data_IF_740037146396
#
_entry.id   IF_740037146396
#
_cell.length_a   1.000
_cell.length_b   1.000
_cell.length_c   1.000
_cell.angle_alpha   90.00
_cell.angle_beta   90.00
_cell.angle_gamma   90.00
#
_symmetry.space_group_name_H-M   'P 1'
#
loop_
_entity.id
_entity.type
_entity.pdbx_description
1 polymer ?
#
# COMPACT_ATOMS: atom_id res chain seq x y z
N UNK A 1 -61.31 21.47 68.47
CA UNK A 1 -61.40 21.73 67.00
C UNK A 1 -59.55 21.88 66.22
N UNK A 2 -59.01 20.90 66.27
CA UNK A 2 -57.46 21.16 65.46
C UNK A 2 -57.50 20.45 64.33
N UNK A 3 -57.91 20.05 63.00
CA UNK A 3 -57.85 18.74 62.26
C UNK A 3 -57.25 19.90 60.88
N UNK A 4 -56.66 20.69 61.05
CA UNK A 4 -56.13 21.13 59.62
C UNK A 4 -54.63 21.43 59.50
N UNK A 5 -53.82 21.04 59.62
CA UNK A 5 -52.22 21.08 59.64
C UNK A 5 -51.34 19.67 59.82
N UNK A 6 -51.18 18.81 59.00
CA UNK A 6 -50.93 17.71 59.35
C UNK A 6 -50.60 16.75 57.77
N UNK A 7 -50.96 17.80 56.25
CA UNK A 7 -50.51 16.89 55.04
C UNK A 7 -49.74 17.81 54.22
N UNK A 8 -48.59 18.03 54.63
CA UNK A 8 -47.32 18.08 53.90
C UNK A 8 -46.66 16.72 54.39
N UNK A 9 -47.11 15.70 53.31
CA UNK A 9 -46.44 14.46 53.60
C UNK A 9 -45.43 14.56 52.45
N UNK A 10 -43.73 14.99 52.94
CA UNK A 10 -42.49 15.44 52.26
C UNK A 10 -42.71 14.14 51.27
N UNK A 11 -42.30 14.93 49.93
CA UNK A 11 -42.06 14.41 48.48
C UNK A 11 -40.49 13.20 49.65
N UNK A 12 -40.29 11.90 48.64
CA UNK A 12 -39.34 11.52 49.32
C UNK A 12 -38.44 11.87 48.00
N UNK A 13 -36.95 12.49 48.82
CA UNK A 13 -35.83 12.61 48.04
C UNK A 13 -35.00 11.33 47.42
N UNK A 14 -35.56 10.87 46.19
CA UNK A 14 -35.41 9.59 45.71
C UNK A 14 -33.76 10.10 45.35
N UNK A 15 -32.76 9.95 45.91
CA UNK A 15 -31.34 10.02 45.85
C UNK A 15 -31.14 8.24 44.53
N UNK A 16 -31.78 8.56 43.49
CA UNK A 16 -30.34 7.70 41.94
C UNK A 16 -29.48 8.98 40.66
N UNK A 17 -29.11 9.66 41.56
CA UNK A 17 -28.65 10.45 40.28
C UNK A 17 -27.18 10.58 40.28
N UNK A 18 -26.73 9.30 40.69
CA UNK A 18 -25.33 9.01 40.65
C UNK A 18 -24.68 8.22 38.85
N UNK A 19 -25.98 7.12 38.47
CA UNK A 19 -25.33 6.39 37.45
C UNK A 19 -26.21 7.37 36.12
N UNK A 20 -26.61 8.79 36.11
CA UNK A 20 -27.07 9.47 35.37
C UNK A 20 -25.62 9.96 34.00
N UNK A 21 -24.90 10.36 34.77
CA UNK A 21 -23.20 10.71 34.35
C UNK A 21 -22.25 9.71 34.41
N UNK A 22 -22.32 8.47 34.84
CA UNK A 22 -21.66 7.85 35.11
C UNK A 22 -21.66 6.80 33.61
N UNK A 23 -23.34 6.71 33.16
CA UNK A 23 -23.30 5.75 31.66
C UNK A 23 -23.18 6.64 30.72
N UNK A 24 -23.40 7.88 30.33
CA UNK A 24 -22.61 8.18 29.02
C UNK A 24 -21.14 8.27 29.43
N UNK A 25 -20.41 8.59 30.73
CA UNK A 25 -18.70 8.44 30.38
C UNK A 25 -18.53 7.32 29.51
N UNK A 26 -18.84 5.71 30.11
CA UNK A 26 -19.25 4.54 30.22
C UNK A 26 -19.27 3.94 28.42
N UNK A 27 -20.22 4.46 28.31
CA UNK A 27 -20.14 4.78 26.75
C UNK A 27 -19.43 5.29 25.85
N UNK A 28 -19.24 6.46 26.14
CA UNK A 28 -18.18 7.45 25.67
C UNK A 28 -16.42 6.59 25.40
N UNK A 29 -16.00 5.88 26.52
CA UNK A 29 -15.17 5.04 27.05
C UNK A 29 -14.97 3.70 25.91
N UNK A 30 -15.84 3.46 25.82
CA UNK A 30 -16.22 2.01 25.19
C UNK A 30 -16.05 2.36 23.54
N UNK A 31 -16.91 3.55 23.09
CA UNK A 31 -16.77 3.92 21.73
C UNK A 31 -15.81 3.97 21.67
N UNK A 32 -14.41 5.25 22.22
CA UNK A 32 -13.37 5.25 22.32
C UNK A 32 -12.63 3.94 21.84
N UNK A 33 -12.71 2.68 22.81
CA UNK A 33 -11.81 2.10 22.53
C UNK A 33 -12.10 1.20 20.94
N UNK A 34 -13.65 1.06 20.70
CA UNK A 34 -13.81 0.47 19.14
C UNK A 34 -13.08 1.49 18.48
N UNK A 35 -13.14 2.60 18.64
CA UNK A 35 -12.45 3.77 17.60
C UNK A 35 -11.02 3.58 17.32
N UNK A 36 -10.29 3.40 18.14
CA UNK A 36 -9.21 3.24 18.45
C UNK A 36 -8.77 1.44 17.69
N UNK A 37 -9.23 0.40 18.14
CA UNK A 37 -9.62 -1.09 17.69
C UNK A 37 -9.75 -0.83 16.12
N UNK A 38 -10.34 -0.16 15.58
CA UNK A 38 -10.49 -0.20 14.11
C UNK A 38 -9.53 0.51 14.13
N UNK A 39 -8.93 1.78 14.17
CA UNK A 39 -8.10 2.58 13.35
C UNK A 39 -6.79 2.06 13.23
N UNK A 40 -6.57 0.92 14.48
CA UNK A 40 -5.56 -0.33 14.57
C UNK A 40 -5.67 -1.06 13.74
N UNK A 41 -6.93 -2.00 13.37
CA UNK A 41 -7.00 -2.92 12.58
C UNK A 41 -6.63 -1.99 11.25
N UNK A 42 -6.99 -1.33 10.78
CA UNK A 42 -7.14 -0.34 9.33
C UNK A 42 -5.74 -0.07 8.79
N UNK A 43 -4.78 0.17 10.10
CA UNK A 43 -3.16 0.57 10.07
C UNK A 43 -2.70 -0.46 9.30
N UNK A 44 -2.94 -1.72 9.98
CA UNK A 44 -2.76 -3.52 9.82
C UNK A 44 -2.74 -3.89 8.42
N UNK A 45 -4.10 -3.44 8.35
CA UNK A 45 -3.98 -3.65 6.74
C UNK A 45 -3.39 -3.07 5.77
N UNK A 46 -3.10 -1.78 6.06
CA UNK A 46 -2.27 -0.43 5.30
C UNK A 46 -0.87 -1.00 4.88
N UNK A 47 -0.70 -1.30 6.09
CA UNK A 47 1.42 -1.72 6.14
C UNK A 47 1.11 -2.81 5.50
N UNK A 48 0.43 -4.28 5.41
CA UNK A 48 0.53 -5.50 5.02
C UNK A 48 -0.16 -5.25 3.08
N UNK A 49 -0.46 -4.26 2.95
CA UNK A 49 -0.75 -3.23 1.55
C UNK A 49 0.53 -3.22 0.68
N UNK A 50 1.26 -2.17 1.74
CA UNK A 50 2.42 -1.70 1.32
C UNK A 50 3.71 -2.61 1.13
N UNK A 51 3.55 -3.44 2.26
CA UNK A 51 4.73 -4.75 2.06
C UNK A 51 4.51 -5.71 0.87
N UNK A 52 3.23 -5.85 0.57
CA UNK A 52 2.70 -7.04 -0.76
C UNK A 52 3.29 -6.14 -1.79
N UNK A 53 3.50 -4.76 -1.96
CA UNK A 53 3.31 -3.96 -3.03
C UNK A 53 4.95 -3.88 -3.12
N UNK A 54 5.58 -3.85 -2.50
CA UNK A 54 7.30 -4.09 -2.15
C UNK A 54 7.63 -5.41 -2.45
N UNK A 55 6.77 -6.27 -1.66
CA UNK A 55 7.39 -7.69 -2.72
C UNK A 55 7.49 -8.02 -3.82
N UNK A 56 6.68 -7.41 -4.59
CA UNK A 56 5.79 -7.29 -5.75
C UNK A 56 7.08 -6.70 -6.65
N UNK A 57 7.68 -5.05 -5.88
CA UNK A 57 8.62 -4.77 -6.63
C UNK A 57 9.81 -5.68 -6.99
N UNK A 58 10.13 -6.42 -6.06
CA UNK A 58 11.24 -7.63 -6.28
C UNK A 58 11.07 -8.49 -7.34
N UNK A 59 9.79 -8.90 -7.73
CA UNK A 59 9.70 -9.80 -8.84
C UNK A 59 9.96 -8.61 -10.19
N UNK A 60 8.84 -7.89 -10.30
CA UNK A 60 9.17 -6.83 -11.05
C UNK A 60 10.63 -6.83 -11.73
N UNK A 61 11.62 -6.32 -10.59
CA UNK A 61 12.94 -5.77 -10.81
C UNK A 61 13.18 -6.95 -11.82
N UNK A 62 13.24 -8.39 -10.50
CA UNK A 62 13.94 -9.65 -11.61
C UNK A 62 13.44 -10.01 -12.72
N UNK A 63 12.38 -9.88 -12.92
CA UNK A 63 11.89 -10.06 -14.37
C UNK A 63 12.37 -8.56 -15.48
N UNK A 64 12.20 -7.41 -15.13
CA UNK A 64 12.84 -6.67 -16.04
C UNK A 64 14.20 -7.10 -16.24
N UNK A 65 15.11 -7.43 -15.40
CA UNK A 65 16.41 -7.67 -15.52
C UNK A 65 16.47 -8.68 -16.47
N UNK A 66 15.75 -10.03 -16.12
CA UNK A 66 15.64 -10.95 -17.42
C UNK A 66 15.43 -10.30 -18.46
N UNK A 67 14.19 -9.68 -19.10
CA UNK A 67 13.71 -9.02 -19.72
C UNK A 67 15.25 -8.37 -20.96
N UNK A 68 15.84 -7.28 -19.60
CA UNK A 68 16.85 -7.18 -20.58
C UNK A 68 17.74 -7.51 -21.58
N UNK A 69 17.99 -8.76 -19.95
CA UNK A 69 19.30 -9.83 -20.22
C UNK A 69 18.85 -10.30 -21.77
N UNK A 70 17.97 -10.73 -21.71
CA UNK A 70 17.22 -10.95 -23.31
C UNK A 70 17.12 -10.24 -24.47
N UNK A 71 17.07 -9.32 -24.15
CA UNK A 71 16.88 -8.01 -25.38
C UNK A 71 18.40 -7.82 -25.55
N UNK A 72 19.35 -7.92 -24.83
CA UNK A 72 20.88 -7.41 -24.64
C UNK A 72 21.64 -8.56 -26.01
N UNK A 73 20.80 -9.99 -25.57
CA UNK A 73 21.16 -11.04 -26.20
C UNK A 73 20.76 -11.09 -27.86
N UNK A 74 19.51 -10.15 -27.96
CA UNK A 74 19.45 -10.63 -29.63
C UNK A 74 19.90 -9.54 -29.98
N UNK A 75 20.13 -8.44 -29.34
CA UNK A 75 20.56 -7.27 -30.00
C UNK A 75 21.93 -7.74 -30.28
N UNK A 76 22.86 -7.99 -29.61
CA UNK A 76 24.26 -8.49 -30.09
C UNK A 76 24.13 -9.83 -30.56
N UNK A 77 23.22 -10.39 -31.12
CA UNK A 77 23.38 -11.67 -32.06
C UNK A 77 22.79 -10.49 -33.50
N UNK A 78 21.99 -9.65 -33.47
CA UNK A 78 21.59 -9.19 -34.90
C UNK A 78 22.76 -7.90 -34.99
N UNK A 79 23.27 -7.67 -34.17
CA UNK A 79 24.71 -6.62 -34.62
C UNK A 79 25.67 -8.01 -34.80
N UNK A 80 26.19 -9.10 -34.72
CA UNK A 80 26.56 -10.02 -35.19
C UNK A 80 26.48 -10.53 -36.61
N UNK A 81 24.71 -10.62 -36.77
CA UNK A 81 24.59 -10.69 -38.09
C UNK A 81 24.43 -9.72 -39.03
N UNK A 82 25.11 -8.58 -38.66
CA UNK A 82 25.08 -7.36 -39.56
C UNK A 82 26.44 -7.16 -39.86
N UNK A 83 27.37 -7.20 -39.04
CA UNK A 83 28.69 -7.72 -39.08
C UNK A 83 29.06 -9.01 -40.16
N UNK A 84 28.67 -9.84 -40.20
CA UNK A 84 28.41 -10.97 -41.07
C UNK A 84 28.02 -11.05 -42.46
N UNK A 85 27.55 -9.46 -42.71
CA UNK A 85 27.07 -9.22 -43.81
C UNK A 85 25.56 -9.11 -44.01
N UNK A 86 24.82 -9.62 -43.00
CA UNK A 86 23.33 -9.61 -43.18
C UNK A 86 22.70 -8.01 -43.69
N UNK A 87 21.95 -8.60 -44.66
CA UNK A 87 21.81 -6.80 -44.83
C UNK A 87 20.36 -6.28 -44.13
N UNK A 88 19.55 -7.45 -43.96
CA UNK A 88 17.91 -7.17 -42.90
C UNK A 88 18.87 -6.90 -41.40
N UNK A 89 19.33 -7.28 -40.76
CA UNK A 89 20.28 -7.13 -39.59
C UNK A 89 21.13 -5.42 -39.57
N UNK A 90 21.72 -5.30 -40.71
CA UNK A 90 22.08 -4.19 -41.13
C UNK A 90 21.35 -2.44 -41.00
N UNK A 91 20.16 -3.03 -41.39
CA UNK A 91 18.68 -2.25 -41.10
C UNK A 91 18.71 -1.96 -39.96
N UNK A 92 18.11 -3.11 -38.99
CA UNK A 92 18.03 -2.96 -37.87
C UNK A 92 19.34 -2.34 -36.71
N UNK A 93 20.04 -2.32 -36.92
CA UNK A 93 21.73 -1.70 -36.36
C UNK A 93 21.02 -0.24 -36.39
N UNK A 94 21.73 0.06 -37.98
CA UNK A 94 21.51 1.31 -38.56
C UNK A 94 19.92 2.34 -37.57
N UNK A 95 19.33 1.39 -38.07
CA UNK A 95 17.69 1.96 -37.33
C UNK A 95 18.04 2.22 -35.79
N UNK A 96 18.56 1.24 -34.94
CA UNK A 96 19.31 1.36 -33.57
C UNK A 96 19.59 2.33 -33.41
N UNK A 97 20.57 2.40 -34.12
CA UNK A 97 22.03 3.97 -34.19
C UNK A 97 21.01 5.20 -34.66
N UNK A 98 20.39 5.34 -34.99
CA UNK A 98 19.38 6.24 -35.48
C UNK A 98 18.95 7.16 -34.26
N UNK A 99 18.04 5.98 -33.61
CA UNK A 99 17.72 6.14 -32.18
C UNK A 99 18.34 6.57 -30.72
N UNK A 100 19.76 6.48 -31.19
CA UNK A 100 21.07 6.98 -30.21
C UNK A 100 21.14 5.41 -29.47
N UNK A 101 20.99 4.67 -29.82
CA UNK A 101 21.48 2.69 -29.20
C UNK A 101 22.45 2.46 -29.92
N UNK A 102 23.59 2.65 -29.83
CA UNK A 102 24.70 1.88 -29.99
C UNK A 102 24.89 0.22 -29.45
N UNK A 103 24.65 -0.48 -30.54
CA UNK A 103 24.77 -2.00 -29.95
C UNK A 103 26.24 -2.20 -30.08
N UNK A 104 27.32 -2.38 -29.40
CA UNK A 104 28.21 -3.28 -29.62
C UNK A 104 27.86 -4.77 -29.21
N UNK A 105 28.45 -5.58 -30.21
CA UNK A 105 28.00 -7.35 -30.24
C UNK A 105 29.40 -8.09 -29.57
N UNK A 106 30.23 -7.46 -29.31
CA UNK A 106 31.17 -7.92 -28.19
C UNK A 106 31.36 -7.05 -26.98
N UNK A 107 30.71 -5.98 -26.18
CA UNK A 107 30.74 -5.54 -25.12
C UNK A 107 30.11 -6.75 -24.25
N UNK A 108 30.48 -6.84 -23.13
CA UNK A 108 30.43 -8.02 -22.65
C UNK A 108 28.91 -7.17 -21.27
N UNK A 109 27.99 -8.22 -20.88
CA UNK A 109 27.04 -7.52 -20.67
C UNK A 109 27.10 -7.24 -18.98
N UNK A 110 26.55 -6.36 -18.61
CA UNK A 110 27.44 -5.35 -17.18
C UNK A 110 26.40 -6.12 -16.44
N UNK A 111 27.52 -6.54 -15.54
CA UNK A 111 26.92 -7.53 -14.63
C UNK A 111 25.55 -6.70 -13.44
#
# INVERSE_FOLDING_TARGET
MNLFNTLIKASPPSQDQGYGIVLPILLGLLTLVLWFGFQTSQLLKERDNLDALSANQQAIYGNAQKLRAQLDALAAGTARLAQQGNPNAQQVVNALNAKGITINPDAAPTK
#
